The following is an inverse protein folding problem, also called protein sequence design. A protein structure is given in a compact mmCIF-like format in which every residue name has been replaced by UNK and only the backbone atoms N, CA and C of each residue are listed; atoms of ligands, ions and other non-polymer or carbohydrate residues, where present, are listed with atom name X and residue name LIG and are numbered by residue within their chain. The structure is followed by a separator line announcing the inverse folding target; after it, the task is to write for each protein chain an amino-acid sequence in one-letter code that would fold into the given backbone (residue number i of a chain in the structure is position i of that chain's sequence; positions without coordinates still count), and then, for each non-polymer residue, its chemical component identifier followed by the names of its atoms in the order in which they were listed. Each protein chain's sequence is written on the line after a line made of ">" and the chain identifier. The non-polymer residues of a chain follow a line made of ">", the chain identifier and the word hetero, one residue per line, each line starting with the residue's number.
data_IF_230160934901
#
_entry.id   IF_230160934901
#
_cell.length_a   1.000
_cell.length_b   1.000
_cell.length_c   1.000
_cell.angle_alpha   90.00
_cell.angle_beta   90.00
_cell.angle_gamma   90.00
#
_symmetry.space_group_name_H-M   'P 1'
#
loop_
_entity.id
_entity.type
_entity.pdbx_description
1 polymer ?
#
# COMPACT_ATOMS: atom_id res chain seq x y z
N UNK A 1 16.57 13.19 19.38
CA UNK A 1 16.38 12.73 21.39
C UNK A 1 15.60 11.42 21.28
N UNK A 2 16.89 10.76 21.85
CA UNK A 2 15.90 9.20 21.75
C UNK A 2 14.56 8.82 22.39
N UNK A 3 14.15 7.98 21.77
CA UNK A 3 12.49 7.71 22.14
C UNK A 3 12.36 7.10 23.18
N UNK A 4 11.67 7.84 24.18
CA UNK A 4 10.99 6.84 25.48
C UNK A 4 10.26 5.85 25.55
N UNK A 5 11.36 4.79 25.41
CA UNK A 5 11.29 3.37 25.27
C UNK A 5 10.43 2.76 26.45
N UNK A 6 10.39 3.21 27.47
CA UNK A 6 10.13 2.99 28.86
C UNK A 6 8.32 3.26 29.02
N UNK A 7 8.05 4.61 28.03
CA UNK A 7 6.47 4.89 28.53
C UNK A 7 5.85 3.90 28.00
N UNK A 8 4.24 3.76 28.62
CA UNK A 8 3.39 3.31 28.39
C UNK A 8 2.73 3.89 28.01
N UNK A 9 1.63 3.63 26.29
CA UNK A 9 0.66 4.09 25.98
C UNK A 9 -0.50 4.06 26.39
N UNK A 10 -1.36 4.88 26.31
CA UNK A 10 -2.63 4.69 26.23
C UNK A 10 -3.57 4.77 24.57
N UNK A 11 -4.48 3.97 24.35
CA UNK A 11 -4.58 4.49 22.81
C UNK A 11 -5.51 6.12 22.37
N UNK A 12 -6.15 6.34 23.50
CA UNK A 12 -5.83 8.17 23.53
C UNK A 12 -4.85 9.13 23.59
N UNK A 13 -3.86 8.78 23.95
CA UNK A 13 -2.26 9.46 24.13
C UNK A 13 -1.94 9.09 22.65
N UNK A 14 -2.16 7.83 22.17
CA UNK A 14 -1.54 7.53 20.31
C UNK A 14 -2.44 8.35 19.98
N UNK A 15 -3.59 8.34 19.66
CA UNK A 15 -4.27 9.09 18.18
C UNK A 15 -4.45 10.47 18.65
N UNK A 16 -4.27 11.25 19.78
CA UNK A 16 -3.73 12.62 20.25
C UNK A 16 -2.51 12.74 19.57
N UNK A 17 -1.54 12.43 20.14
CA UNK A 17 -0.43 12.44 19.35
C UNK A 17 0.23 12.28 18.26
N UNK A 18 -0.93 11.33 17.80
CA UNK A 18 -0.61 11.00 16.16
C UNK A 18 -0.62 12.34 15.36
N UNK A 19 -1.97 12.82 15.62
CA UNK A 19 -2.93 13.62 15.00
C UNK A 19 -1.45 15.10 15.30
N UNK A 20 -1.30 15.65 16.12
CA UNK A 20 -0.20 16.33 15.91
C UNK A 20 1.06 16.21 15.25
N UNK A 21 1.98 15.23 15.33
CA UNK A 21 2.86 15.06 14.34
C UNK A 21 2.29 15.06 12.98
N UNK A 22 1.13 14.54 12.52
CA UNK A 22 0.60 15.28 11.20
C UNK A 22 0.29 16.66 10.71
N UNK A 23 -0.36 17.60 11.60
CA UNK A 23 -0.31 18.81 11.60
C UNK A 23 0.96 19.08 11.43
N UNK A 24 1.83 19.12 12.21
CA UNK A 24 3.35 19.45 12.05
C UNK A 24 4.41 19.11 10.59
N UNK A 25 3.88 18.08 10.77
CA UNK A 25 4.89 16.73 9.25
C UNK A 25 4.51 17.55 8.08
N UNK A 26 3.03 17.65 7.85
CA UNK A 26 1.89 18.19 6.81
C UNK A 26 1.84 19.17 6.30
N UNK A 27 1.94 20.21 7.92
CA UNK A 27 1.78 21.87 7.47
C UNK A 27 0.22 22.27 7.55
N UNK A 28 -0.80 21.26 7.96
CA UNK A 28 -1.99 21.29 7.89
C UNK A 28 -2.70 22.00 8.75
N UNK A 29 -4.32 22.59 8.90
CA UNK A 29 -4.75 22.90 9.62
C UNK A 29 -5.01 21.38 10.97
N UNK A 30 -4.92 21.76 11.89
CA UNK A 30 -5.39 20.57 13.53
C UNK A 30 -7.02 20.07 13.29
N UNK A 31 -7.74 20.90 12.46
CA UNK A 31 -9.67 20.89 12.39
C UNK A 31 -9.34 20.05 10.99
N UNK A 32 -8.74 20.05 10.42
CA UNK A 32 -8.40 18.97 9.30
C UNK A 32 -8.05 17.53 9.53
N UNK A 33 -7.22 17.22 10.51
CA UNK A 33 -7.12 16.35 10.77
C UNK A 33 -7.69 15.31 11.59
N UNK A 34 -8.89 14.91 10.87
CA UNK A 34 -10.62 13.50 11.34
C UNK A 34 -9.23 12.59 11.28
N UNK A 35 -9.58 11.39 12.10
CA UNK A 35 -9.52 10.02 11.77
C UNK A 35 -10.06 9.35 10.66
N UNK A 36 -10.91 9.88 9.44
CA UNK A 36 -11.14 9.51 8.83
C UNK A 36 -10.57 10.06 7.34
N UNK A 37 -9.59 11.31 7.83
CA UNK A 37 -9.19 12.04 6.65
C UNK A 37 -7.97 11.36 5.54
N UNK A 38 -7.74 10.83 4.88
CA UNK A 38 -6.59 10.19 4.02
C UNK A 38 -5.98 11.35 3.80
N UNK A 39 -4.35 11.33 4.06
CA UNK A 39 -3.15 11.44 3.87
C UNK A 39 -2.84 12.16 2.69
N UNK A 40 -3.28 11.20 1.73
CA UNK A 40 -2.86 12.19 0.38
C UNK A 40 -4.15 13.08 0.06
N UNK A 41 -5.21 12.38 -0.14
CA UNK A 41 -6.49 12.77 -0.96
C UNK A 41 -6.76 14.07 0.06
N UNK A 42 -6.93 13.79 1.29
CA UNK A 42 -7.59 15.18 1.78
C UNK A 42 -6.80 15.70 2.74
N UNK A 43 -5.77 15.49 3.14
CA UNK A 43 -4.39 16.45 3.46
C UNK A 43 -3.88 16.86 2.98
N UNK A 44 -3.41 16.04 1.87
CA UNK A 44 -2.55 16.59 0.65
C UNK A 44 -0.68 16.27 1.08
N UNK A 45 -0.50 15.26 1.75
CA UNK A 45 0.58 14.64 2.02
C UNK A 45 1.09 14.19 0.62
N UNK A 46 2.77 14.33 0.54
CA UNK A 46 3.84 14.53 -0.18
C UNK A 46 4.62 14.01 -0.19
N UNK A 47 5.62 13.06 -0.93
CA UNK A 47 6.94 12.06 -0.32
C UNK A 47 7.58 12.70 0.61
N UNK A 48 8.06 13.99 0.67
CA UNK A 48 8.65 14.08 2.14
C UNK A 48 8.05 14.09 3.20
N UNK A 49 6.72 14.18 3.34
CA UNK A 49 5.65 14.66 4.44
C UNK A 49 5.71 13.16 5.16
N UNK A 50 5.57 12.34 4.00
CA UNK A 50 6.21 10.70 5.12
C UNK A 50 6.85 10.46 5.97
N UNK A 51 8.29 11.17 5.49
CA UNK A 51 9.29 10.53 5.75
C UNK A 51 9.24 11.43 6.81
N UNK A 52 8.94 12.52 7.36
CA UNK A 52 8.55 12.82 8.56
C UNK A 52 8.40 12.98 9.67
N UNK A 53 6.97 12.70 8.78
CA UNK A 53 6.54 11.78 9.86
C UNK A 53 6.66 10.59 10.68
N UNK A 54 7.18 9.73 9.65
CA UNK A 54 8.08 8.18 9.95
C UNK A 54 9.08 8.77 10.78
N UNK A 55 9.90 9.58 10.60
CA UNK A 55 10.99 10.03 11.42
C UNK A 55 10.32 10.46 12.84
N UNK A 56 9.33 11.42 13.22
CA UNK A 56 8.89 11.95 14.48
C UNK A 56 8.24 10.97 14.96
N UNK A 57 6.99 9.87 14.16
CA UNK A 57 6.73 9.14 15.16
C UNK A 57 7.73 7.70 15.54
N UNK A 58 9.22 7.41 14.53
CA UNK A 58 10.44 6.59 15.15
C UNK A 58 10.73 7.34 16.98
N UNK A 59 11.06 8.90 16.30
CA UNK A 59 11.36 9.92 17.89
C UNK A 59 10.53 9.73 19.03
N UNK A 60 9.27 9.82 18.73
CA UNK A 60 8.14 10.00 19.75
C UNK A 60 7.56 8.31 20.54
N UNK A 61 7.64 7.33 19.04
CA UNK A 61 7.12 6.32 19.56
C UNK A 61 8.13 4.95 20.04
N UNK A 62 9.17 5.08 18.91
CA UNK A 62 10.27 4.37 19.12
C UNK A 62 9.39 2.82 17.79
N UNK A 63 8.50 3.51 16.91
CA UNK A 63 7.83 2.88 15.65
C UNK A 63 8.53 4.06 14.52
N UNK A 64 9.10 2.80 13.69
CA UNK A 64 9.09 3.24 12.37
C UNK A 64 7.56 2.93 11.42
N UNK A 65 7.56 4.18 10.44
CA UNK A 65 5.98 3.98 9.19
C UNK A 65 6.66 3.22 8.15
N UNK A 66 6.73 2.41 7.76
CA UNK A 66 6.55 1.84 6.52
C UNK A 66 6.60 2.61 5.42
N UNK A 67 7.03 3.39 5.48
CA UNK A 67 6.34 4.54 4.11
C UNK A 67 7.37 3.92 2.71
N UNK A 68 8.72 3.62 3.38
CA UNK A 68 9.38 3.72 2.07
C UNK A 68 9.09 1.74 1.25
N UNK A 69 8.61 0.88 2.17
CA UNK A 69 7.89 -0.12 1.91
C UNK A 69 6.90 0.14 0.65
N UNK A 70 5.93 1.48 1.12
CA UNK A 70 4.00 1.48 0.27
C UNK A 70 5.02 2.32 -1.13
N UNK A 71 6.19 3.27 -1.20
CA UNK A 71 6.70 3.46 -2.00
C UNK A 71 7.29 2.75 -3.15
N UNK A 72 8.40 1.68 -2.80
CA UNK A 72 9.10 0.73 -3.48
C UNK A 72 7.86 0.22 -3.81
N UNK A 73 6.93 -0.18 -3.23
CA UNK A 73 5.54 -1.63 -3.97
C UNK A 73 5.06 -0.81 -5.13
N UNK A 74 4.50 0.49 -5.37
CA UNK A 74 3.89 1.40 -5.53
C UNK A 74 5.06 1.55 -7.40
N UNK A 75 6.31 1.27 -6.71
CA UNK A 75 7.40 1.70 -8.34
C UNK A 75 7.04 -0.16 -9.11
N UNK A 76 7.21 -1.28 -8.34
CA UNK A 76 6.94 -2.55 -8.43
C UNK A 76 5.51 -2.77 -9.34
N UNK A 77 4.55 -2.08 -8.91
CA UNK A 77 3.35 -1.97 -9.45
C UNK A 77 3.89 -1.43 -10.85
N UNK A 78 4.21 -0.17 -10.98
CA UNK A 78 3.96 0.44 -12.13
C UNK A 78 4.92 -0.02 -13.22
N UNK A 79 6.17 -1.09 -13.26
CA UNK A 79 7.40 -1.45 -13.89
C UNK A 79 6.53 -2.72 -14.13
N UNK A 80 5.21 -2.89 -13.67
CA UNK A 80 5.23 -4.65 -13.87
C UNK A 80 5.55 -5.84 -13.61
N UNK A 81 6.79 -5.80 -12.49
CA UNK A 81 7.40 -6.73 -11.99
C UNK A 81 6.47 -7.80 -11.26
N UNK A 82 5.56 -7.17 -10.63
CA UNK A 82 4.35 -8.71 -9.89
C UNK A 82 4.10 -8.87 -10.80
N UNK A 83 3.53 -8.56 -12.13
CA UNK A 83 2.76 -9.15 -12.99
C UNK A 83 3.68 -10.22 -13.87
N UNK A 84 4.81 -9.60 -14.16
CA UNK A 84 6.17 -10.57 -14.60
C UNK A 84 6.33 -11.56 -13.88
N UNK A 85 6.15 -11.91 -12.08
CA UNK A 85 6.50 -12.78 -11.24
C UNK A 85 4.77 -14.00 -11.64
N UNK A 86 3.71 -13.31 -12.08
CA UNK A 86 2.48 -14.18 -11.85
C UNK A 86 2.52 -14.85 -13.19
N UNK A 87 2.91 -14.55 -14.22
CA UNK A 87 3.45 -14.99 -15.52
C UNK A 87 3.82 -15.83 -15.79
N UNK A 88 5.63 -15.66 -14.81
CA UNK A 88 6.31 -16.93 -14.84
C UNK A 88 6.16 -18.05 -14.07
N UNK A 89 5.22 -17.82 -12.68
CA UNK A 89 4.68 -19.33 -11.76
C UNK A 89 3.68 -19.85 -12.82
N UNK A 90 2.76 -19.06 -13.37
CA UNK A 90 1.35 -19.76 -14.33
C UNK A 90 2.06 -20.31 -15.36
N UNK A 91 2.36 -19.88 -16.26
CA UNK A 91 2.61 -20.18 -17.66
C UNK A 91 4.33 -20.46 -18.09
N UNK A 92 5.35 -20.69 -17.05
CA UNK A 92 6.44 -20.78 -16.93
C UNK A 92 7.08 -20.11 -18.08
N UNK A 93 7.16 -19.22 -17.83
CA UNK A 93 7.47 -18.18 -19.17
C UNK A 93 7.91 -16.85 -18.43
N UNK A 94 9.74 -16.80 -18.70
CA UNK A 94 10.39 -15.65 -17.93
C UNK A 94 10.36 -14.49 -18.86
N UNK A 95 9.45 -13.37 -18.85
CA UNK A 95 9.15 -12.42 -19.46
C UNK A 95 9.38 -10.95 -18.31
N UNK A 96 10.35 -10.15 -18.78
CA UNK A 96 10.82 -8.99 -17.89
C UNK A 96 9.63 -7.87 -18.11
N UNK A 97 9.15 -7.37 -16.64
CA UNK A 97 8.40 -5.97 -16.91
C UNK A 97 8.52 -5.16 -18.10
N UNK A 98 9.82 -4.47 -18.40
CA UNK A 98 10.10 -4.11 -19.40
C UNK A 98 9.54 -4.86 -20.87
N UNK A 99 9.55 -5.71 -21.10
CA UNK A 99 8.65 -5.98 -22.36
C UNK A 99 7.08 -6.03 -22.24
N UNK A 100 6.65 -6.43 -20.80
CA UNK A 100 5.05 -6.12 -20.73
C UNK A 100 4.77 -4.49 -20.50
N UNK A 101 5.39 -3.73 -20.77
CA UNK A 101 5.05 -2.44 -20.47
C UNK A 101 5.56 -2.28 -21.92
N UNK A 102 5.77 -2.92 -23.27
CA UNK A 102 5.88 -2.30 -24.81
C UNK A 102 4.06 -2.94 -25.17
N UNK A 103 3.34 -3.14 -24.36
CA UNK A 103 2.46 -3.92 -24.71
C UNK A 103 1.00 -2.95 -24.92
N UNK A 104 0.54 -3.01 -25.94
CA UNK A 104 -0.89 -1.90 -25.67
C UNK A 104 -2.53 -2.57 -26.61
N UNK A 105 -3.54 -2.56 -25.29
CA UNK A 105 -3.03 -1.67 -24.65
C UNK A 105 -2.62 -2.02 -23.27
N UNK A 106 -2.34 -1.92 -22.32
CA UNK A 106 -1.44 -2.12 -21.21
C UNK A 106 -2.74 -2.58 -19.97
N UNK A 107 -3.68 -4.00 -20.44
CA UNK A 107 -4.53 -4.69 -19.83
C UNK A 107 -3.79 -6.16 -20.16
N UNK A 108 -4.36 -7.16 -19.29
CA UNK A 108 -3.65 -8.17 -19.11
C UNK A 108 -4.35 -9.64 -20.00
N UNK A 109 -5.45 -9.05 -20.76
CA UNK A 109 -6.24 -9.26 -21.58
C UNK A 109 -4.84 -9.34 -23.02
N UNK A 110 -3.95 -8.07 -23.08
CA UNK A 110 -3.59 -7.71 -24.43
C UNK A 110 -2.37 -8.29 -24.15
N UNK A 111 -2.06 -8.42 -22.63
CA UNK A 111 -0.63 -9.36 -22.18
C UNK A 111 -0.22 -11.04 -22.45
N UNK A 112 -2.10 -11.32 -22.17
CA UNK A 112 -1.76 -12.78 -22.15
C UNK A 112 -2.07 -13.07 -23.96
N UNK A 113 -2.05 -12.41 -24.67
CA UNK A 113 -2.36 -12.21 -26.13
C UNK A 113 -0.63 -11.89 -26.90
N UNK A 114 -0.22 -11.23 -26.27
CA UNK A 114 1.28 -10.93 -26.51
C UNK A 114 2.30 -12.24 -26.03
N UNK A 115 1.96 -12.85 -24.58
CA UNK A 115 2.60 -14.43 -24.51
C UNK A 115 2.07 -15.33 -25.39
N UNK A 116 0.96 -15.49 -25.98
CA UNK A 116 0.82 -16.49 -26.84
C UNK A 116 1.35 -16.29 -28.22
N UNK A 117 1.40 -14.84 -28.46
CA UNK A 117 2.36 -14.47 -29.88
C UNK A 117 3.51 -14.96 -30.42
N UNK A 118 4.46 -14.73 -28.80
CA UNK A 118 5.68 -14.04 -29.27
C UNK A 118 6.74 -15.31 -28.34
N UNK A 119 5.72 -15.75 -27.07
CA UNK A 119 5.92 -16.84 -26.42
C UNK A 119 5.76 -18.36 -26.36
N UNK A 120 4.71 -18.36 -27.21
CA UNK A 120 4.04 -19.63 -27.28
C UNK A 120 2.94 -20.26 -26.10
N UNK A 121 2.92 -19.27 -25.14
CA UNK A 121 1.95 -19.42 -24.24
C UNK A 121 0.73 -20.02 -24.08
N UNK A 122 0.21 -20.78 -23.91
CA UNK A 122 -1.13 -21.76 -24.17
C UNK A 122 -2.45 -20.55 -23.13
N UNK A 123 -2.83 -19.97 -23.67
CA UNK A 123 -3.98 -19.07 -22.99
C UNK A 123 -5.08 -19.90 -23.00
N UNK A 124 -5.92 -20.19 -22.03
CA UNK A 124 -7.28 -20.61 -21.69
C UNK A 124 -8.60 -20.07 -21.58
N UNK A 125 -9.47 -19.89 -21.65
CA UNK A 125 -10.30 -19.30 -21.38
C UNK A 125 -11.09 -19.01 -19.62
N UNK A 126 -10.41 -17.72 -19.55
CA UNK A 126 -10.67 -16.76 -18.14
C UNK A 126 -9.48 -17.01 -17.42
N UNK A 127 -8.59 -17.32 -18.16
CA UNK A 127 -7.34 -16.69 -17.38
C UNK A 127 -7.02 -15.40 -17.72
N UNK A 128 -7.37 -14.71 -17.65
CA UNK A 128 -7.17 -13.37 -17.86
C UNK A 128 -8.04 -13.10 -16.50
N UNK A 129 -9.25 -13.26 -15.91
CA UNK A 129 -9.59 -13.02 -14.76
C UNK A 129 -8.79 -13.89 -13.33
N UNK A 130 -8.54 -15.17 -13.68
CA UNK A 130 -7.31 -15.31 -12.67
C UNK A 130 -6.02 -14.85 -12.85
N UNK A 131 -5.33 -14.33 -13.30
CA UNK A 131 -4.44 -13.64 -13.65
C UNK A 131 -4.06 -12.07 -12.95
N UNK A 132 -5.76 -11.90 -13.03
CA UNK A 132 -5.92 -10.21 -12.86
C UNK A 132 -6.47 -10.25 -11.34
N UNK A 133 -6.55 -11.85 -11.00
CA UNK A 133 -6.80 -12.34 -9.58
C UNK A 133 -5.42 -12.30 -8.32
N UNK A 134 -4.89 -13.34 -9.29
CA UNK A 134 -3.55 -13.57 -8.64
C UNK A 134 -2.40 -12.11 -8.66
N UNK A 135 -2.35 -11.38 -9.48
CA UNK A 135 -2.05 -9.96 -9.64
C UNK A 135 -2.37 -9.28 -8.55
N UNK A 136 -3.79 -8.95 -8.05
CA UNK A 136 -4.44 -8.30 -7.01
C UNK A 136 -4.47 -9.08 -6.10
N UNK A 137 -4.29 -10.33 -5.62
CA UNK A 137 -3.89 -11.07 -4.72
C UNK A 137 -2.19 -10.62 -3.92
N UNK A 138 -1.49 -10.90 -4.69
CA UNK A 138 0.22 -10.62 -4.89
C UNK A 138 0.54 -9.13 -4.35
N UNK A 139 -0.01 -8.10 -4.73
CA UNK A 139 0.12 -6.53 -4.81
C UNK A 139 -0.69 -6.69 -3.16
N UNK A 140 -2.01 -7.08 -2.55
CA UNK A 140 -2.28 -6.93 -1.50
C UNK A 140 -1.71 -7.57 -0.57
N UNK A 141 -1.06 -8.37 -0.70
CA UNK A 141 -0.17 -9.14 0.35
C UNK A 141 1.15 -8.32 0.33
N UNK A 142 1.66 -7.98 -0.57
CA UNK A 142 2.71 -6.90 -0.65
C UNK A 142 2.67 -5.86 0.08
N UNK A 143 1.60 -5.41 0.75
CA UNK A 143 1.33 -4.07 1.50
C UNK A 143 0.53 -4.61 2.84
N UNK A 144 0.74 -5.61 3.36
CA UNK A 144 0.45 -6.45 4.69
C UNK A 144 1.54 -5.91 5.71
N UNK A 145 1.30 -5.44 6.59
CA UNK A 145 2.16 -5.11 7.49
C UNK A 145 2.89 -3.40 7.57
N UNK A 146 2.12 -2.65 6.48
CA UNK A 146 1.86 -1.15 6.43
C UNK A 146 0.53 -0.72 7.20
N UNK A 147 0.81 0.70 7.57
CA UNK A 147 -0.59 0.93 8.07
C UNK A 147 -1.89 1.39 7.32
N UNK A 148 -1.90 0.42 6.08
CA UNK A 148 -3.09 0.97 5.32
C UNK A 148 -4.29 0.10 5.73
N UNK A 149 -5.05 0.54 5.76
CA UNK A 149 -6.81 -0.07 6.36
C UNK A 149 -6.83 -0.97 4.92
N UNK A 150 -6.58 -2.24 4.62
CA UNK A 150 -7.10 -2.68 3.63
C UNK A 150 -8.15 -3.78 3.89
N UNK A 151 -8.89 -3.29 5.03
CA UNK A 151 -9.83 -4.52 5.59
C UNK A 151 -11.20 -4.37 4.66
N UNK A 152 -11.52 -3.21 3.70
CA UNK A 152 -12.72 -3.43 3.04
C UNK A 152 -12.54 -3.41 1.31
N UNK A 153 -10.78 -3.63 0.88
CA UNK A 153 -10.68 -3.40 -0.07
C UNK A 153 -10.21 -5.55 -0.74
N UNK A 154 -10.99 -6.11 -1.26
CA UNK A 154 -11.23 -7.44 -1.37
C UNK A 154 -10.12 -7.52 -2.80
N UNK A 155 -10.17 -8.79 -2.72
CA UNK A 155 -9.21 -8.80 -4.02
C UNK A 155 -9.73 -8.94 -5.36
N UNK A 156 -11.24 -9.29 -5.30
CA UNK A 156 -11.92 -9.33 -6.76
C UNK A 156 -11.53 -7.57 -7.02
N UNK A 157 -12.41 -6.82 -6.00
CA UNK A 157 -12.58 -5.35 -6.14
C UNK A 157 -11.00 -4.78 -6.03
N UNK A 158 -10.10 -5.17 -5.88
CA UNK A 158 -9.03 -4.73 -6.61
C UNK A 158 -8.76 -5.00 -8.23
N UNK A 159 -8.91 -6.86 -8.00
CA UNK A 159 -8.57 -7.26 -9.63
C UNK A 159 -9.89 -6.66 -10.57
N UNK A 160 -10.57 -5.61 -10.42
CA UNK A 160 -11.62 -4.80 -10.94
C UNK A 160 -10.69 -3.86 -11.39
N UNK A 161 -10.10 -3.26 -10.93
CA UNK A 161 -9.51 -2.03 -11.08
C UNK A 161 -8.08 -2.27 -12.06
N UNK A 162 -7.46 -3.14 -11.75
CA UNK A 162 -6.56 -3.84 -12.39
C UNK A 162 -6.77 -4.33 -14.18
N UNK A 163 -8.31 -4.70 -14.13
CA UNK A 163 -8.53 -5.49 -15.44
C UNK A 163 -8.99 -3.66 -16.17
N UNK A 164 -9.59 -2.97 -15.73
CA UNK A 164 -9.50 -1.86 -17.00
C UNK A 164 -8.53 -1.02 -17.13
N UNK A 165 -7.34 -0.95 -16.51
CA UNK A 165 -6.05 -0.64 -16.81
C UNK A 165 -5.15 -0.84 -15.28
N UNK A 166 -3.78 -1.37 -16.12
CA UNK A 166 -2.58 -1.95 -15.70
C UNK A 166 -1.81 -0.79 -14.68
N UNK A 167 -2.08 0.28 -15.15
CA UNK A 167 -1.45 1.45 -15.28
C UNK A 167 -2.17 2.79 -14.49
N UNK A 168 -3.39 2.23 -14.26
CA UNK A 168 -4.43 3.41 -14.25
C UNK A 168 -4.35 4.19 -12.81
N UNK A 169 -4.48 5.28 -12.72
CA UNK A 169 -4.49 5.59 -10.97
C UNK A 169 -5.82 5.23 -10.12
N UNK A 170 -6.70 4.60 -10.34
CA UNK A 170 -8.00 4.14 -10.02
C UNK A 170 -7.39 3.19 -8.61
N UNK A 171 -6.18 2.24 -9.14
CA UNK A 171 -5.96 1.21 -8.33
C UNK A 171 -5.33 1.83 -7.15
N UNK A 172 -3.92 2.48 -7.89
CA UNK A 172 -3.44 3.30 -6.73
C UNK A 172 -4.11 4.19 -5.78
N UNK A 173 -5.08 4.83 -5.98
CA UNK A 173 -6.33 5.97 -5.36
C UNK A 173 -7.05 5.06 -4.43
N UNK A 174 -7.18 3.92 -4.77
CA UNK A 174 -8.26 2.58 -3.84
C UNK A 174 -7.15 2.07 -2.66
N UNK A 175 -6.25 1.99 -3.31
CA UNK A 175 -5.01 2.08 -2.09
C UNK A 175 -4.74 3.14 -0.90
N UNK A 176 -4.45 4.23 -1.70
CA UNK A 176 -4.03 5.03 -0.92
C UNK A 176 -4.95 6.20 0.05
N UNK A 177 -6.11 6.09 -0.49
CA UNK A 177 -7.15 6.29 0.50
C UNK A 177 -7.28 5.64 1.52
N UNK A 178 -6.64 4.58 1.94
CA UNK A 178 -7.13 3.47 2.82
C UNK A 178 -5.47 3.90 4.08
N UNK A 179 -4.90 5.04 3.73
CA UNK A 179 -3.91 5.78 4.32
C UNK A 179 -4.32 6.87 5.14
N UNK A 180 -5.13 6.42 6.04
CA UNK A 180 -5.88 7.68 6.94
C UNK A 180 -5.27 7.77 8.42
N UNK A 181 -5.49 8.94 9.13
CA UNK A 181 -4.97 9.31 10.14
C UNK A 181 -5.30 8.60 11.28
N UNK A 182 -6.43 7.48 10.95
CA UNK A 182 -7.09 6.14 12.15
C UNK A 182 -5.82 5.31 11.54
N UNK A 183 -5.64 4.94 10.22
CA UNK A 183 -5.02 3.75 10.06
C UNK A 183 -3.80 3.70 10.51
N UNK A 184 -2.75 5.00 10.48
CA UNK A 184 -1.28 5.82 10.89
C UNK A 184 -1.53 5.36 12.67
N UNK A 185 -2.89 5.93 13.24
CA UNK A 185 -2.96 5.62 14.67
C UNK A 185 -3.00 4.07 15.15
N UNK A 186 -3.80 3.20 14.43
CA UNK A 186 -4.42 2.15 14.46
C UNK A 186 -2.56 1.29 14.36
N UNK A 187 -1.83 1.29 13.64
CA UNK A 187 -0.42 1.04 13.43
C UNK A 187 0.15 1.09 14.56
N UNK A 188 0.54 2.27 15.14
CA UNK A 188 1.43 2.24 15.94
C UNK A 188 0.84 1.98 17.32
N UNK A 189 -0.72 2.20 17.59
CA UNK A 189 -1.00 1.20 18.27
C UNK A 189 -0.52 -0.16 18.87
N UNK A 190 -0.43 -1.42 17.62
CA UNK A 190 -0.51 -2.40 16.95
C UNK A 190 1.25 -2.62 17.30
N UNK A 191 1.75 -1.62 17.38
CA UNK A 191 3.24 -2.25 17.02
C UNK A 191 3.93 -1.58 19.11
N UNK A 192 3.51 -0.61 19.34
CA UNK A 192 3.10 -0.54 21.06
C UNK A 192 2.30 -1.80 21.51
N UNK A 193 1.70 -2.31 21.10
CA UNK A 193 0.87 -3.59 21.96
C UNK A 193 2.14 -4.59 21.90
N UNK A 194 2.23 -4.98 20.28
CA UNK A 194 3.84 -5.74 20.33
C UNK A 194 4.71 -5.79 21.19
N UNK A 195 5.53 -4.81 21.38
CA UNK A 195 6.68 -4.37 22.48
C UNK A 195 5.61 -3.93 23.90
N UNK A 196 5.27 -4.53 24.33
CA UNK A 196 4.00 -4.88 25.33
C UNK A 196 4.12 -2.69 26.13
N UNK A 197 4.31 -1.88 25.36
CA UNK A 197 4.52 -0.37 25.57
C UNK A 197 2.98 -0.09 25.70
N UNK A 198 1.90 -0.68 25.44
CA UNK A 198 0.48 -0.38 25.40
C UNK A 198 -0.38 -0.47 27.11
N UNK A 199 -0.72 0.48 27.16
CA UNK A 199 -1.59 0.39 28.43
C UNK A 199 -3.00 -0.78 28.23
N UNK A 200 -3.14 -1.90 28.99
CA UNK A 200 -4.48 -3.16 28.99
C UNK A 200 -5.93 -1.76 28.84
N UNK A 201 -6.45 -1.94 27.69
CA UNK A 201 -7.94 -1.30 27.90
C UNK A 201 -8.50 -1.77 28.98
N UNK A 202 -9.45 -0.13 29.60
CA UNK A 202 -10.55 -0.20 29.82
C UNK A 202 -11.56 -0.44 28.53
#
# INVERSE_FOLDING_TARGET
>A
MEPDTTKIWTRAEVRVTVGKLIVESLGVDEATVTDDAALVADLGAESLDFLDLSFKCQQTFGVDLPVRLIQDRRIAWRDLSVLATVIEVRYQVAVPGEELRTVAPATVGAILAHLAAKHGASIAAGDEEEVSRALAQRMLADLEGTPLDLSDLTVDRFAGYLKEDLHGPAAIEAVMSRFTVRAVSDYIVGRLAAASRLAPGA
#
